data_IF_453344990996
#
_entry.id   IF_453344990996
#
_cell.length_a   1.000
_cell.length_b   1.000
_cell.length_c   1.000
_cell.angle_alpha   90.00
_cell.angle_beta   90.00
_cell.angle_gamma   90.00
#
_symmetry.space_group_name_H-M   'P 1'
#
loop_
_entity.id
_entity.type
_entity.pdbx_description
1 polymer ?
#
# COMPACT_ATOMS: atom_id res chain seq x y z
N UNK A 1 9.29 0.75 -9.92
CA UNK A 1 9.63 -0.45 -9.44
C UNK A 1 11.03 -1.34 -8.31
N UNK A 2 11.26 -0.97 -7.44
CA UNK A 2 11.71 -1.74 -6.43
C UNK A 2 11.46 -2.86 -6.06
N UNK A 3 12.84 -4.01 -6.41
CA UNK A 3 12.48 -5.49 -6.33
C UNK A 3 13.41 -6.19 -5.18
N UNK A 4 13.11 -6.81 -4.39
CA UNK A 4 14.14 -7.15 -3.46
C UNK A 4 14.01 -9.00 -3.60
N UNK A 5 14.93 -9.71 -3.39
CA UNK A 5 14.78 -11.11 -3.07
C UNK A 5 15.45 -11.14 -0.88
N UNK A 6 14.30 -11.09 -0.64
CA UNK A 6 14.17 -10.96 0.93
C UNK A 6 14.99 -12.41 1.53
N UNK A 7 15.29 -13.61 0.51
CA UNK A 7 15.96 -14.69 1.01
C UNK A 7 16.90 -14.43 0.97
N UNK A 8 17.73 -13.98 -0.47
CA UNK A 8 19.19 -13.58 -0.15
C UNK A 8 19.53 -12.50 0.58
N UNK A 9 18.80 -11.36 0.75
CA UNK A 9 18.67 -10.10 1.26
C UNK A 9 17.41 -9.59 2.75
N UNK A 10 17.59 -10.33 3.59
CA UNK A 10 16.46 -10.22 4.21
C UNK A 10 16.27 -8.82 5.05
N UNK A 11 16.83 -7.79 4.68
CA UNK A 11 16.64 -6.51 5.15
C UNK A 11 17.42 -5.55 4.06
N UNK A 12 16.70 -5.99 3.05
CA UNK A 12 16.16 -4.77 1.65
C UNK A 12 17.94 -3.90 1.52
N UNK A 13 18.84 -4.07 1.73
CA UNK A 13 19.93 -3.38 1.61
C UNK A 13 20.90 -3.38 0.70
N UNK A 14 20.58 -4.48 -0.46
CA UNK A 14 21.01 -4.62 -1.42
C UNK A 14 21.33 -3.42 -2.42
N UNK A 15 20.17 -2.54 -2.13
CA UNK A 15 20.32 -1.22 -3.14
C UNK A 15 21.72 -0.14 -2.60
N UNK A 16 21.67 0.01 -1.58
CA UNK A 16 23.11 0.69 -0.95
C UNK A 16 23.61 0.22 -0.65
N UNK A 17 24.29 -1.17 -0.41
CA UNK A 17 25.39 -2.06 -0.18
C UNK A 17 26.17 -3.10 -1.43
N UNK A 18 25.40 -3.12 -2.55
CA UNK A 18 25.40 -4.13 -3.67
C UNK A 18 26.17 -3.50 -4.84
N UNK A 19 27.14 -4.04 -5.09
CA UNK A 19 27.70 -3.18 -6.65
C UNK A 19 27.09 -4.21 -7.63
N UNK A 20 26.09 -5.11 -7.52
CA UNK A 20 25.42 -5.62 -8.36
C UNK A 20 24.01 -6.24 -8.78
N UNK A 21 23.63 -5.02 -7.58
CA UNK A 21 21.99 -4.89 -7.83
C UNK A 21 21.27 -4.93 -8.49
N UNK A 22 22.06 -3.53 -9.47
CA UNK A 22 20.82 -3.45 -10.50
C UNK A 22 21.44 -4.54 -11.59
N UNK A 23 22.39 -5.28 -11.81
CA UNK A 23 22.50 -6.08 -12.75
C UNK A 23 21.49 -7.01 -12.45
N UNK A 24 21.33 -7.63 -11.68
CA UNK A 24 20.35 -8.36 -10.61
C UNK A 24 18.56 -7.90 -10.68
N UNK A 25 18.72 -7.14 -10.20
CA UNK A 25 17.23 -6.21 -11.28
C UNK A 25 17.09 -6.50 -12.21
N UNK A 26 17.76 -5.60 -13.60
CA UNK A 26 17.50 -6.09 -14.76
C UNK A 26 17.12 -7.80 -15.43
N UNK A 27 18.07 -8.50 -15.27
CA UNK A 27 17.89 -9.55 -15.18
C UNK A 27 16.56 -10.52 -14.86
N UNK A 28 15.91 -9.89 -13.93
CA UNK A 28 14.78 -10.22 -12.86
C UNK A 28 13.43 -9.57 -13.44
N UNK A 29 13.75 -8.42 -14.49
CA UNK A 29 12.77 -6.91 -14.86
C UNK A 29 11.45 -7.77 -14.92
N UNK A 30 11.00 -9.41 -15.87
CA UNK A 30 9.71 -10.08 -16.00
C UNK A 30 8.94 -10.19 -14.39
N UNK A 31 9.80 -10.03 -13.72
CA UNK A 31 9.19 -10.15 -11.94
C UNK A 31 8.18 -8.86 -11.84
N UNK A 32 8.67 -7.89 -12.31
CA UNK A 32 8.00 -6.86 -12.44
C UNK A 32 6.54 -6.64 -12.59
N UNK A 33 6.89 -6.99 -14.47
CA UNK A 33 5.43 -6.84 -15.22
C UNK A 33 4.54 -8.17 -14.67
N UNK A 34 5.33 -9.22 -14.36
CA UNK A 34 3.68 -10.35 -13.81
C UNK A 34 3.19 -9.88 -12.51
N UNK A 35 3.81 -9.02 -11.43
CA UNK A 35 3.60 -8.56 -10.41
C UNK A 35 2.87 -7.56 -10.81
N UNK A 36 2.64 -6.74 -12.22
CA UNK A 36 1.40 -5.41 -12.17
C UNK A 36 0.55 -6.42 -12.33
N UNK A 37 0.63 -7.43 -13.09
CA UNK A 37 -0.69 -8.45 -13.36
C UNK A 37 -1.37 -9.09 -12.58
N UNK A 38 -0.39 -9.46 -11.57
CA UNK A 38 -1.07 -10.34 -10.40
C UNK A 38 -2.10 -9.11 -9.69
N UNK A 39 -1.37 -7.95 -9.30
CA UNK A 39 -2.26 -6.44 -8.52
C UNK A 39 -3.18 -6.27 -9.33
N UNK A 40 -3.22 -5.93 -10.49
CA UNK A 40 -4.77 -5.89 -11.38
C UNK A 40 -5.72 -6.90 -11.35
N UNK A 41 -5.18 -8.21 -11.17
CA UNK A 41 -6.35 -9.19 -10.89
C UNK A 41 -6.98 -9.07 -9.45
N UNK A 42 -5.76 -8.36 -8.36
CA UNK A 42 -6.08 -8.53 -7.20
C UNK A 42 -7.16 -6.79 -7.06
N UNK A 43 -6.65 -6.18 -7.67
CA UNK A 43 -7.65 -4.34 -7.74
C UNK A 43 -8.68 -5.03 -8.58
N UNK A 44 -9.21 -6.11 -9.53
CA UNK A 44 -10.71 -6.10 -10.21
C UNK A 44 -11.59 -6.78 -8.52
N UNK A 45 -10.53 -7.00 -7.67
CA UNK A 45 -11.84 -7.83 -6.78
C UNK A 45 -12.08 -7.00 -6.07
N UNK A 46 -11.89 -5.29 -5.63
CA UNK A 46 -12.63 -4.15 -5.31
C UNK A 46 -13.37 -3.92 -6.05
N UNK A 47 -14.02 -4.61 -7.26
CA UNK A 47 -15.42 -4.29 -7.83
C UNK A 47 -16.23 -4.69 -6.80
N UNK A 48 -16.10 -6.50 -6.96
CA UNK A 48 -17.14 -7.11 -5.85
C UNK A 48 -17.14 -6.88 -4.87
N UNK A 49 -16.38 -6.58 -3.66
CA UNK A 49 -15.85 -6.58 -3.14
C UNK A 49 -15.38 -4.80 -2.12
N UNK A 50 -16.48 -3.83 -2.69
CA UNK A 50 -16.18 -2.20 -2.32
C UNK A 50 -15.15 -2.47 -0.95
N UNK A 51 -13.58 -1.59 -0.46
CA UNK A 51 -13.31 -1.85 0.26
C UNK A 51 -14.60 -0.86 1.94
N UNK A 52 -14.84 -1.82 2.77
CA UNK A 52 -15.70 -1.11 3.55
C UNK A 52 -15.47 -0.18 4.82
N UNK A 53 -14.28 0.28 4.70
CA UNK A 53 -13.92 1.63 5.58
C UNK A 53 -13.44 2.72 4.68
N UNK A 54 -14.09 3.58 4.90
CA UNK A 54 -13.72 5.14 4.26
C UNK A 54 -12.33 5.41 5.24
N UNK A 55 -11.08 5.89 4.48
CA UNK A 55 -9.89 6.06 4.87
C UNK A 55 -10.11 6.52 6.53
N UNK A 56 -9.52 5.70 7.39
CA UNK A 56 -9.69 6.27 8.36
C UNK A 56 -8.68 7.61 8.94
N UNK A 57 -9.61 8.69 8.38
CA UNK A 57 -8.64 10.01 8.70
C UNK A 57 -8.43 10.51 9.72
N UNK A 58 -7.65 10.54 10.28
CA UNK A 58 -7.47 11.16 11.28
C UNK A 58 -6.89 12.67 11.29
N UNK A 59 -7.78 13.35 10.16
CA UNK A 59 -7.52 14.62 10.60
C UNK A 59 -8.42 15.51 11.43
N UNK A 60 -7.99 16.26 11.80
CA UNK A 60 -8.92 17.46 13.10
C UNK A 60 -10.49 17.23 12.90
N UNK A 61 -10.90 17.47 11.75
CA UNK A 61 -12.19 17.90 10.97
C UNK A 61 -13.13 16.66 10.94
N UNK A 62 -12.35 15.60 10.76
CA UNK A 62 -13.42 14.68 10.95
C UNK A 62 -13.84 14.21 12.58
N UNK A 63 -12.60 14.43 13.37
CA UNK A 63 -13.32 14.54 15.09
C UNK A 63 -13.81 15.48 15.46
N UNK A 64 -13.91 16.66 15.30
CA UNK A 64 -14.60 18.39 15.56
C UNK A 64 -16.41 17.75 14.54
N UNK A 65 -16.30 17.35 13.48
CA UNK A 65 -17.62 16.92 13.20
C UNK A 65 -18.16 15.94 13.51
N UNK A 66 -17.82 14.87 13.97
CA UNK A 66 -18.35 13.81 15.10
C UNK A 66 -18.99 14.62 16.43
N UNK A 67 -17.74 15.55 17.26
CA UNK A 67 -18.30 15.80 17.98
C UNK A 67 -19.66 17.00 18.24
N UNK A 68 -19.37 17.40 17.00
CA UNK A 68 -20.59 18.47 16.60
C UNK A 68 -21.93 17.53 16.43
N UNK A 69 -21.69 16.50 15.81
CA UNK A 69 -22.88 15.48 15.99
C UNK A 69 -23.16 15.14 17.12
N UNK A 70 -22.55 14.79 17.52
CA UNK A 70 -22.26 14.00 19.28
C UNK A 70 -23.33 15.33 20.23
N UNK A 71 -22.93 16.38 20.30
CA UNK A 71 -23.69 17.75 20.81
C UNK A 71 -24.69 17.92 20.31
N UNK A 72 -24.87 18.27 19.46
CA UNK A 72 -26.57 18.27 18.65
C UNK A 72 -27.77 17.45 19.04
N UNK A 73 -27.14 15.89 18.98
CA UNK A 73 -28.25 14.92 19.43
C UNK A 73 -28.67 15.09 20.72
N UNK A 74 -27.75 15.57 21.81
CA UNK A 74 -27.72 15.40 23.21
C UNK A 74 -28.40 16.83 23.65
N UNK A 75 -28.39 18.01 22.90
CA UNK A 75 -28.82 19.25 22.81
C UNK A 75 -30.03 20.04 22.78
N UNK A 76 -31.35 18.82 21.67
CA UNK A 76 -32.74 18.94 21.76
C UNK A 76 -33.99 18.69 23.17
#
# INVERSE_FOLDING_TARGET
PKIFNLRTDPFERADITSNSYWDWVLENIFIALYGNALVLQFLDTFKEFPPRSEPASFTITAAVEKLKKYSETMGG
#
